data_IF_750549267563
#
_entry.id   IF_750549267563
#
_cell.length_a   1.000
_cell.length_b   1.000
_cell.length_c   1.000
_cell.angle_alpha   90.00
_cell.angle_beta   90.00
_cell.angle_gamma   90.00
#
_symmetry.space_group_name_H-M   'P 1'
#
loop_
_entity.id
_entity.type
_entity.pdbx_description
1 polymer ?
#
# COMPACT_ATOMS: atom_id res chain seq x y z
N UNK A 1 21.60 69.12 -24.80
CA UNK A 1 21.77 67.92 -25.23
C UNK A 1 21.70 66.67 -24.05
N UNK A 2 20.35 66.09 -24.84
CA UNK A 2 19.97 64.41 -24.07
C UNK A 2 19.69 64.02 -22.27
N UNK A 3 18.64 64.26 -22.03
CA UNK A 3 18.04 63.26 -21.31
C UNK A 3 18.50 61.90 -20.77
N UNK A 4 19.63 61.37 -20.08
CA UNK A 4 19.27 59.80 -19.90
C UNK A 4 18.62 59.37 -19.06
N UNK A 5 17.36 58.70 -19.42
CA UNK A 5 16.25 58.22 -19.00
C UNK A 5 16.92 56.69 -18.67
N UNK A 6 17.64 56.58 -17.25
CA UNK A 6 18.34 55.40 -17.07
C UNK A 6 16.97 54.43 -16.84
N UNK A 7 16.29 53.63 -17.56
CA UNK A 7 15.25 52.42 -17.27
C UNK A 7 16.11 51.46 -16.74
N UNK A 8 15.89 50.94 -15.52
CA UNK A 8 16.85 49.56 -15.04
C UNK A 8 15.62 48.79 -14.98
N UNK A 9 14.98 48.39 -15.73
CA UNK A 9 14.36 47.13 -15.79
C UNK A 9 15.07 46.20 -14.84
N UNK A 10 14.73 46.17 -13.47
CA UNK A 10 15.02 44.75 -12.54
C UNK A 10 14.34 44.31 -13.35
N UNK A 11 15.14 43.24 -14.18
CA UNK A 11 14.77 41.68 -13.95
C UNK A 11 14.98 40.90 -12.68
N UNK A 12 14.29 41.19 -11.53
CA UNK A 12 14.11 40.37 -10.84
C UNK A 12 13.63 38.65 -11.29
N UNK A 13 14.70 37.92 -11.13
CA UNK A 13 13.96 36.49 -11.30
C UNK A 13 13.31 36.38 -10.37
N UNK A 14 11.68 36.54 -10.78
CA UNK A 14 10.16 35.92 -9.82
C UNK A 14 10.97 34.78 -9.48
N UNK A 15 12.19 34.15 -8.44
CA UNK A 15 11.80 33.04 -7.76
C UNK A 15 10.23 32.98 -7.02
N UNK A 16 9.61 32.51 -8.06
CA UNK A 16 8.25 31.69 -8.18
C UNK A 16 8.56 30.93 -6.85
N UNK A 17 8.38 30.95 -5.23
CA UNK A 17 7.91 29.84 -4.06
C UNK A 17 7.62 29.03 -4.89
N UNK A 18 7.69 27.59 -4.76
CA UNK A 18 6.85 26.88 -5.48
C UNK A 18 6.84 26.40 -4.31
N UNK A 19 5.05 26.87 -3.90
CA UNK A 19 4.31 25.95 -2.41
C UNK A 19 5.05 25.06 -2.40
N UNK A 20 5.31 24.45 -1.13
CA UNK A 20 6.12 22.99 -0.65
C UNK A 20 4.81 22.45 -0.64
N UNK A 21 4.99 21.32 -0.58
CA UNK A 21 4.18 20.08 -0.73
C UNK A 21 3.82 19.87 0.49
N UNK A 22 2.81 19.50 0.40
CA UNK A 22 1.90 18.90 1.64
C UNK A 22 1.99 17.67 1.52
N UNK A 23 2.67 16.70 2.85
CA UNK A 23 2.27 15.08 2.77
C UNK A 23 1.51 15.39 4.66
N UNK A 24 0.54 14.27 4.19
CA UNK A 24 -0.26 13.52 5.24
C UNK A 24 -0.08 12.08 5.27
N UNK A 25 0.11 11.44 6.31
CA UNK A 25 0.50 10.29 6.47
C UNK A 25 -1.17 9.84 7.15
N UNK A 26 -1.49 8.46 7.01
CA UNK A 26 -2.65 8.06 6.38
C UNK A 26 -2.08 6.73 7.34
N UNK A 27 -1.60 6.44 8.31
CA UNK A 27 -1.28 5.30 8.96
C UNK A 27 -2.15 4.95 10.33
N UNK A 28 -2.94 5.95 10.46
CA UNK A 28 -3.69 5.68 12.34
C UNK A 28 -5.31 5.67 11.99
N UNK A 29 -6.20 5.00 12.47
CA UNK A 29 -7.13 4.92 12.44
C UNK A 29 -8.10 4.42 11.47
N UNK A 30 -6.74 3.11 10.87
CA UNK A 30 -7.64 2.03 9.74
C UNK A 30 -8.18 1.03 10.52
N UNK A 31 -9.63 0.29 9.93
CA UNK A 31 -10.14 -0.81 10.39
C UNK A 31 -10.07 -1.63 9.41
N UNK A 32 -10.05 -2.94 10.03
CA UNK A 32 -10.23 -4.76 9.00
C UNK A 32 -11.38 -5.18 9.47
N UNK A 33 -11.88 -5.71 8.56
CA UNK A 33 -13.02 -7.34 8.90
C UNK A 33 -12.49 -8.21 8.13
N UNK A 34 -13.17 -9.55 8.23
CA UNK A 34 -13.18 -10.28 6.85
C UNK A 34 -14.05 -10.15 6.07
N UNK A 35 -14.10 -9.64 4.73
CA UNK A 35 -15.03 -9.74 3.98
C UNK A 35 -15.94 -10.47 4.29
N UNK A 36 -17.44 -10.03 3.95
CA UNK A 36 -18.77 -10.49 4.14
C UNK A 36 -19.38 -10.78 5.68
N UNK A 37 -18.31 -10.55 6.86
CA UNK A 37 -18.69 -10.11 8.01
C UNK A 37 -18.95 -8.75 8.53
N UNK A 38 -19.54 -7.95 9.24
CA UNK A 38 -19.95 -6.73 9.87
C UNK A 38 -18.87 -6.50 11.39
N UNK A 39 -18.30 -7.36 11.32
CA UNK A 39 -16.98 -7.26 12.44
C UNK A 39 -15.86 -6.19 12.41
N UNK A 40 -16.08 -5.35 12.18
CA UNK A 40 -14.82 -4.55 12.09
C UNK A 40 -14.05 -4.00 13.35
N UNK A 41 -12.82 -3.99 13.46
CA UNK A 41 -11.82 -4.02 14.62
C UNK A 41 -11.12 -2.91 14.01
N UNK A 42 -10.49 -2.45 14.93
CA UNK A 42 -9.13 -1.31 14.67
C UNK A 42 -7.91 -1.94 14.02
N UNK A 43 -7.12 -1.50 12.85
CA UNK A 43 -6.26 -1.83 12.46
C UNK A 43 -4.71 -1.34 12.83
N UNK A 44 -3.51 -2.11 13.18
CA UNK A 44 -2.29 -1.07 12.77
C UNK A 44 -1.12 -0.79 11.43
N UNK A 45 -1.50 0.23 10.89
CA UNK A 45 -0.32 0.34 10.11
C UNK A 45 0.14 1.03 9.76
N UNK A 46 1.66 0.41 9.63
CA UNK A 46 2.32 -0.74 8.90
C UNK A 46 1.83 -2.00 9.53
N UNK A 47 1.36 -3.22 9.46
CA UNK A 47 0.82 -3.98 9.56
C UNK A 47 0.21 -5.51 8.77
N UNK A 48 -0.62 -6.47 9.68
CA UNK A 48 -1.13 -7.55 8.40
C UNK A 48 -2.11 -7.61 9.46
N UNK A 49 -3.18 -8.54 8.46
CA UNK A 49 -4.42 -9.13 9.12
C UNK A 49 -4.02 -9.81 10.17
N UNK A 50 -3.29 -10.67 10.09
CA UNK A 50 -3.16 -11.78 11.05
C UNK A 50 -2.24 -10.89 12.61
N UNK A 51 -1.43 -10.35 12.45
CA UNK A 51 -0.99 -9.84 13.58
C UNK A 51 -1.90 -8.66 14.45
N UNK A 52 -3.20 -8.47 13.37
CA UNK A 52 -4.48 -7.50 13.83
C UNK A 52 -5.19 -8.61 14.38
N UNK A 53 -5.24 -9.49 13.74
CA UNK A 53 -6.26 -10.89 14.70
C UNK A 53 -5.38 -11.26 15.86
N UNK A 54 -4.38 -11.41 15.96
CA UNK A 54 -3.30 -11.56 17.21
C UNK A 54 -3.65 -10.80 18.27
N UNK A 55 -3.39 -9.51 18.04
CA UNK A 55 -4.06 -8.40 18.83
C UNK A 55 -5.39 -8.25 19.43
N UNK A 56 -6.46 -8.32 18.75
CA UNK A 56 -7.15 -8.87 19.22
C UNK A 56 -7.78 -10.31 19.95
N UNK A 57 -6.72 -10.82 20.01
CA UNK A 57 -6.86 -12.27 20.20
C UNK A 57 -7.79 -13.18 19.91
N UNK A 58 -8.16 -13.13 18.70
CA UNK A 58 -8.90 -14.07 17.51
C UNK A 58 -7.78 -14.93 17.28
N UNK A 59 -6.43 -14.93 17.33
CA UNK A 59 -5.54 -15.99 17.13
C UNK A 59 -5.08 -15.91 18.27
N UNK A 60 -4.60 -17.20 18.61
CA UNK A 60 -3.60 -17.13 20.10
C UNK A 60 -1.81 -16.94 18.86
N UNK A 61 -1.05 -17.13 19.98
CA UNK A 61 0.48 -17.08 19.79
C UNK A 61 0.80 -18.02 18.86
N UNK A 62 1.00 -17.26 17.93
CA UNK A 62 1.37 -18.51 16.59
C UNK A 62 2.56 -19.14 17.02
N UNK A 63 3.54 -18.55 17.63
CA UNK A 63 5.42 -19.24 18.39
C UNK A 63 4.90 -20.27 19.42
N UNK A 64 3.78 -20.10 20.11
CA UNK A 64 3.90 -21.19 21.09
C UNK A 64 3.32 -22.32 20.91
N UNK A 65 4.10 -23.30 20.70
CA UNK A 65 3.36 -25.12 21.33
C UNK A 65 3.27 -25.12 19.66
N UNK A 66 1.84 -26.01 19.62
CA UNK A 66 1.59 -26.28 18.01
C UNK A 66 0.24 -25.84 17.17
N UNK A 67 0.57 -23.82 17.96
CA UNK A 67 -0.52 -22.91 17.32
C UNK A 67 -0.43 -22.85 16.10
N UNK A 68 0.87 -22.91 15.07
CA UNK A 68 0.36 -22.76 13.80
C UNK A 68 -0.31 -23.50 13.43
N UNK A 69 -0.77 -24.67 13.38
CA UNK A 69 -1.84 -25.25 12.87
C UNK A 69 -3.42 -24.26 12.74
N UNK A 70 -3.15 -23.43 13.92
CA UNK A 70 -4.25 -23.23 14.62
C UNK A 70 -4.90 -21.43 13.59
N UNK A 71 -3.33 -20.72 13.14
CA UNK A 71 -3.62 -19.87 12.21
C UNK A 71 -3.22 -19.96 11.06
N UNK A 72 -3.95 -20.73 10.25
CA UNK A 72 -3.76 -20.98 9.14
C UNK A 72 -5.06 -20.19 8.34
N UNK A 73 -6.14 -20.64 8.83
CA UNK A 73 -7.61 -20.26 8.11
C UNK A 73 -7.62 -18.81 7.65
N UNK A 74 -6.81 -17.63 7.85
CA UNK A 74 -7.03 -16.38 7.47
C UNK A 74 -6.33 -16.21 6.32
N UNK A 75 -5.40 -17.26 6.15
CA UNK A 75 -5.08 -17.23 4.32
C UNK A 75 -5.92 -17.53 3.23
N UNK A 76 -7.49 -18.23 3.42
CA UNK A 76 -8.34 -18.90 2.89
C UNK A 76 -9.53 -17.76 3.12
N UNK A 77 -9.10 -16.58 3.40
CA UNK A 77 -10.22 -15.42 3.53
C UNK A 77 -9.59 -13.78 3.23
N UNK A 78 -10.94 -13.60 2.48
CA UNK A 78 -10.42 -12.12 2.26
C UNK A 78 -10.92 -11.00 2.78
N UNK A 79 -9.99 -10.07 2.75
CA UNK A 79 -9.67 -9.25 3.83
C UNK A 79 -10.17 -7.67 3.35
N UNK A 80 -10.89 -6.99 4.13
CA UNK A 80 -11.44 -5.51 4.11
C UNK A 80 -10.90 -4.58 4.85
N UNK A 81 -10.52 -3.66 4.62
CA UNK A 81 -9.81 -2.41 5.64
C UNK A 81 -10.74 -0.90 4.69
N UNK A 82 -10.81 -0.24 5.63
CA UNK A 82 -11.83 0.87 5.66
C UNK A 82 -10.71 2.13 6.68
N UNK A 83 -10.81 3.07 6.09
CA UNK A 83 -10.06 4.34 6.82
C UNK A 83 -10.84 6.15 6.03
N UNK A 84 -11.35 6.93 6.88
CA UNK A 84 -11.57 7.70 6.62
C UNK A 84 -10.45 9.09 7.11
N UNK A 85 -10.37 10.37 5.89
CA UNK A 85 -9.95 11.35 6.10
C UNK A 85 -10.24 12.46 5.12
N UNK A 86 -9.62 14.12 6.28
CA UNK A 86 -10.03 15.04 5.97
C UNK A 86 -9.21 15.74 4.72
N UNK A 87 -10.04 16.08 4.10
CA UNK A 87 -8.86 16.91 2.68
C UNK A 87 -9.94 18.68 3.19
N UNK A 88 -8.98 19.58 3.40
CA UNK A 88 -9.21 20.83 2.93
C UNK A 88 -9.47 21.69 1.81
N UNK A 89 -10.09 22.43 1.96
CA UNK A 89 -10.12 23.90 0.40
C UNK A 89 -8.59 24.29 -0.44
N UNK A 90 -8.24 24.23 0.62
CA UNK A 90 -6.16 24.63 0.67
C UNK A 90 -5.94 23.41 -0.06
N UNK A 91 -5.88 22.24 0.25
CA UNK A 91 -5.47 21.72 -0.31
C UNK A 91 -6.02 20.81 -1.63
N UNK A 92 -6.90 21.20 -1.69
CA UNK A 92 -7.67 20.93 -2.99
C UNK A 92 -7.10 21.97 -4.16
N UNK A 93 -6.88 23.01 -3.90
CA UNK A 93 -6.26 23.90 -4.56
C UNK A 93 -5.04 23.57 -5.25
N UNK A 94 -3.91 23.20 -4.83
CA UNK A 94 -2.96 22.43 -5.22
C UNK A 94 -2.84 21.81 -7.17
N UNK A 95 -2.32 21.55 -7.79
CA UNK A 95 -1.85 21.18 -8.80
C UNK A 95 -2.98 19.61 -9.09
N UNK A 96 -2.57 18.67 -8.10
CA UNK A 96 -2.63 17.33 -7.83
C UNK A 96 -2.23 17.00 -6.58
N UNK A 97 -3.00 15.94 -6.44
CA UNK A 97 -2.85 14.62 -5.10
C UNK A 97 -2.38 13.30 -5.21
N UNK A 98 -1.35 13.19 -5.07
CA UNK A 98 -0.60 11.72 -5.17
C UNK A 98 -0.98 11.07 -4.07
N UNK A 99 -1.72 9.57 -4.08
CA UNK A 99 -1.86 8.99 -2.95
C UNK A 99 -0.78 7.77 -3.38
N UNK A 100 0.10 7.60 -1.85
CA UNK A 100 1.64 6.81 -2.37
C UNK A 100 0.84 5.49 -1.04
N UNK A 101 1.32 4.18 -1.83
CA UNK A 101 0.92 3.49 -0.77
C UNK A 101 2.80 2.79 -1.25
N UNK A 102 3.38 2.61 0.58
CA UNK A 102 4.84 2.00 0.35
C UNK A 102 4.82 0.55 -0.35
N UNK A 103 3.67 -0.29 0.32
CA UNK A 103 3.94 -1.47 0.05
C UNK A 103 2.43 -2.25 0.63
N UNK A 104 1.43 -2.64 -0.81
CA UNK A 104 0.31 -3.74 -0.23
C UNK A 104 0.94 -5.18 -0.74
N UNK A 105 0.47 -6.48 0.31
CA UNK A 105 0.18 -7.59 0.46
C UNK A 105 -0.80 -8.00 0.38
N UNK A 106 -1.33 -8.67 -0.76
CA UNK A 106 -0.35 -8.86 -2.17
C UNK A 106 -0.83 -8.19 -3.13
N UNK A 107 -2.62 -9.06 -3.39
CA UNK A 107 -3.44 -8.79 -4.54
C UNK A 107 -4.49 -8.27 -3.96
N UNK A 108 -4.59 -6.87 -4.42
CA UNK A 108 -5.83 -6.18 -3.13
C UNK A 108 -6.35 -4.90 -4.27
N UNK A 109 -7.85 -4.65 -4.16
CA UNK A 109 -8.45 -3.29 -5.33
C UNK A 109 -8.80 -2.50 -3.78
N UNK A 110 -7.84 -1.33 -4.32
CA UNK A 110 -8.13 0.21 -3.93
C UNK A 110 -9.12 0.85 -4.34
N UNK A 111 -9.82 0.96 -3.08
CA UNK A 111 -11.28 2.34 -3.80
C UNK A 111 -11.19 3.21 -2.71
N UNK A 112 -11.68 4.77 -3.40
CA UNK A 112 -11.43 6.10 -2.93
C UNK A 112 -12.77 6.71 -3.25
N UNK A 113 -13.81 6.97 -2.11
CA UNK A 113 -14.87 7.36 -2.45
C UNK A 113 -15.98 6.95 -3.04
N UNK A 114 -15.62 5.20 -3.48
CA UNK A 114 -16.53 4.32 -3.96
C UNK A 114 -15.75 4.24 -5.69
N UNK A 115 -14.63 5.28 -5.94
CA UNK A 115 -14.01 4.81 -7.30
C UNK A 115 -12.75 3.65 -7.30
N UNK A 116 -12.49 2.93 -7.74
CA UNK A 116 -11.68 1.98 -7.64
C UNK A 116 -10.55 2.92 -8.43
N UNK A 117 -9.37 2.76 -7.83
CA UNK A 117 -8.03 3.77 -8.28
C UNK A 117 -7.15 2.94 -8.38
N UNK A 118 -7.12 1.45 -8.06
CA UNK A 118 -5.92 0.53 -8.11
C UNK A 118 -6.04 -0.60 -7.98
N UNK A 119 -5.46 -1.66 -8.78
CA UNK A 119 -5.27 -2.87 -8.48
C UNK A 119 -3.63 -3.22 -8.38
N UNK A 120 -3.69 -4.18 -7.20
CA UNK A 120 -2.29 -4.79 -7.12
C UNK A 120 -2.10 -6.06 -6.92
N UNK A 121 -0.59 -6.83 -7.32
CA UNK A 121 -0.37 -8.07 -7.63
C UNK A 121 0.93 -8.33 -6.89
N UNK A 122 1.82 -7.06 -6.56
CA UNK A 122 2.99 -7.48 -6.06
C UNK A 122 3.05 -6.56 -4.38
N UNK A 123 3.74 -7.39 -3.98
CA UNK A 123 4.12 -6.84 -2.43
C UNK A 123 5.53 -5.88 -2.48
N UNK A 124 6.00 -6.15 -3.39
CA UNK A 124 7.46 -5.42 -3.13
C UNK A 124 7.99 -4.25 -3.96
N UNK A 125 6.58 -4.10 -4.58
CA UNK A 125 6.79 -2.57 -5.42
C UNK A 125 5.86 -1.30 -4.39
N UNK A 126 6.35 -0.21 -4.28
CA UNK A 126 5.39 0.81 -4.25
C UNK A 126 4.34 1.40 -4.85
N UNK A 127 3.27 1.89 -5.02
CA UNK A 127 2.20 2.39 -5.42
C UNK A 127 1.49 3.93 -5.71
N UNK A 128 2.40 4.38 -6.67
CA UNK A 128 1.99 6.03 -6.56
C UNK A 128 0.87 6.25 -7.72
N UNK A 129 -0.52 6.49 -7.15
CA UNK A 129 -1.59 6.92 -7.78
C UNK A 129 -2.15 8.41 -7.62
N UNK A 130 -2.05 9.12 -8.56
CA UNK A 130 -3.05 10.49 -8.70
C UNK A 130 -4.48 9.98 -8.74
N UNK A 131 -4.86 10.95 -7.25
CA UNK A 131 -6.28 10.75 -6.75
C UNK A 131 -7.11 12.03 -7.04
N UNK A 132 -6.41 13.39 -7.39
CA UNK A 132 -6.71 14.83 -7.35
C UNK A 132 -8.76 14.73 -8.11
N UNK A 133 -8.56 13.95 -8.69
CA UNK A 133 -10.22 14.06 -9.67
C UNK A 133 -11.18 12.83 -8.13
N UNK A 134 -10.40 12.09 -7.68
CA UNK A 134 -11.33 11.48 -6.51
C UNK A 134 -11.54 11.90 -5.60
N UNK A 135 -11.03 13.08 -4.98
CA UNK A 135 -11.15 13.69 -3.58
C UNK A 135 -11.95 14.56 -4.03
N UNK A 136 -12.51 14.75 -2.68
CA UNK A 136 -13.73 15.87 -2.30
C UNK A 136 -13.96 16.38 -0.97
N UNK A 137 -13.73 17.79 -0.92
CA UNK A 137 -13.84 18.41 0.36
C UNK A 137 -14.39 17.90 1.79
N UNK A 138 -13.97 18.08 2.15
CA UNK A 138 -14.37 17.38 3.96
C UNK A 138 -13.61 15.78 3.70
N UNK A 139 -14.67 15.37 4.67
CA UNK A 139 -14.49 13.79 4.59
C UNK A 139 -14.08 12.63 3.18
N UNK A 140 -13.17 11.71 3.33
CA UNK A 140 -12.88 11.54 2.26
C UNK A 140 -13.15 9.92 2.77
N UNK A 141 -13.15 8.77 2.17
CA UNK A 141 -13.12 7.18 2.27
C UNK A 141 -12.32 6.68 1.77
N UNK A 142 -11.20 5.64 2.35
CA UNK A 142 -10.38 4.68 1.77
C UNK A 142 -10.75 3.62 2.22
N UNK A 143 -11.33 2.72 0.94
CA UNK A 143 -11.66 1.07 0.99
C UNK A 143 -10.71 0.44 0.14
N UNK A 144 -10.11 -1.13 1.10
CA UNK A 144 -8.86 -2.00 0.02
C UNK A 144 -9.96 -3.28 0.65
N UNK A 145 -9.78 -4.20 -0.67
CA UNK A 145 -9.98 -5.43 -0.29
C UNK A 145 -8.89 -5.92 -0.63
N UNK A 146 -8.23 -6.82 0.32
CA UNK A 146 -7.14 -8.06 -0.14
C UNK A 146 -7.91 -9.14 -0.48
N UNK A 147 -7.38 -9.92 -1.49
CA UNK A 147 -8.30 -11.06 -1.72
C UNK A 147 -6.78 -12.21 -1.58
N UNK A 148 -7.25 -13.44 -0.72
CA UNK A 148 -6.37 -14.69 -0.54
C UNK A 148 -5.70 -14.90 -1.35
N UNK A 149 -4.44 -15.29 -1.25
CA UNK A 149 -3.39 -15.40 -2.32
C UNK A 149 -3.52 -16.87 -2.49
N UNK A 150 -4.16 -17.43 -1.73
CA UNK A 150 -4.29 -18.97 -2.24
C UNK A 150 -5.41 -18.83 -2.37
N UNK A 151 -6.93 -18.27 -2.26
CA UNK A 151 -8.62 -19.41 -3.48
C UNK A 151 -7.85 -17.49 -4.75
N UNK A 152 -7.16 -16.63 -4.60
CA UNK A 152 -7.43 -15.71 -5.89
C UNK A 152 -6.54 -16.52 -6.82
N UNK A 153 -5.22 -17.28 -6.19
CA UNK A 153 -4.45 -17.43 -7.45
C UNK A 153 -4.63 -18.94 -7.60
N UNK A 154 -4.97 -19.70 -7.38
CA UNK A 154 -5.90 -21.10 -7.41
C UNK A 154 -5.87 -21.77 -8.66
N UNK A 155 -6.77 -20.21 -9.63
CA UNK A 155 -7.01 -20.40 -11.10
C UNK A 155 -5.62 -20.60 -12.06
N UNK A 156 -4.82 -19.74 -11.10
CA UNK A 156 -3.11 -19.60 -12.05
C UNK A 156 -2.66 -21.58 -11.73
N UNK A 157 -2.65 -21.64 -10.72
CA UNK A 157 -2.48 -23.31 -10.46
C UNK A 157 -2.72 -24.20 -11.38
N UNK A 158 -3.88 -23.65 -11.41
CA UNK A 158 -4.86 -25.03 -11.82
C UNK A 158 -4.82 -25.30 -13.49
N UNK A 159 -4.56 -24.18 -14.26
CA UNK A 159 -3.65 -24.04 -16.00
C UNK A 159 -2.74 -24.13 -15.81
N UNK A 160 -1.71 -24.37 -15.07
CA UNK A 160 0.00 -24.26 -15.46
C UNK A 160 0.18 -25.40 -15.73
N UNK A 161 -0.51 -26.78 -15.81
CA UNK A 161 -0.54 -27.94 -16.60
C UNK A 161 0.80 -28.87 -15.27
N UNK A 162 1.36 -28.39 -14.22
CA UNK A 162 2.11 -29.23 -13.43
C UNK A 162 2.23 -28.48 -12.18
N UNK A 163 2.76 -29.40 -11.36
CA UNK A 163 2.86 -28.63 -9.82
C UNK A 163 4.45 -28.28 -9.74
N UNK A 164 5.02 -27.13 -9.07
CA UNK A 164 6.24 -26.47 -9.04
C UNK A 164 7.06 -27.18 -7.69
N UNK A 165 7.87 -28.05 -8.05
CA UNK A 165 8.61 -28.17 -7.08
C UNK A 165 9.03 -27.61 -6.16
N UNK A 166 8.36 -26.80 -4.94
CA UNK A 166 8.37 -25.80 -4.27
C UNK A 166 8.31 -26.39 -2.56
N UNK A 167 9.26 -27.04 -2.40
CA UNK A 167 9.12 -27.98 -0.79
C UNK A 167 8.85 -27.31 -0.09
N UNK A 168 9.82 -25.85 0.20
CA UNK A 168 9.52 -25.31 1.61
C UNK A 168 8.06 -24.65 1.54
N UNK A 169 7.27 -24.52 0.65
CA UNK A 169 6.01 -23.90 0.00
C UNK A 169 5.02 -24.79 1.32
N UNK A 170 4.96 -24.79 2.69
CA UNK A 170 4.42 -25.89 3.71
C UNK A 170 2.77 -26.36 3.73
N UNK A 171 2.31 -26.58 1.94
CA UNK A 171 1.02 -26.77 1.77
C UNK A 171 1.35 -27.56 0.70
N UNK A 172 0.09 -28.67 0.38
CA UNK A 172 0.00 -29.52 -0.63
C UNK A 172 0.11 -29.09 -1.99
N UNK A 173 -0.57 -28.22 -1.95
CA UNK A 173 -0.80 -26.95 -2.79
C UNK A 173 0.33 -25.80 -3.47
N UNK A 174 1.19 -26.08 -3.86
CA UNK A 174 2.45 -24.86 -3.77
C UNK A 174 2.03 -23.96 -4.42
N UNK A 175 1.50 -23.19 -3.83
CA UNK A 175 0.71 -21.45 -4.01
C UNK A 175 1.78 -20.46 -4.04
N UNK A 176 3.03 -20.45 -3.97
CA UNK A 176 4.00 -19.27 -3.15
C UNK A 176 4.69 -18.99 -5.04
N UNK A 177 4.65 -19.80 -5.96
CA UNK A 177 5.52 -19.43 -7.18
C UNK A 177 4.46 -18.37 -7.79
N UNK A 178 3.34 -18.65 -7.58
CA UNK A 178 2.35 -17.59 -8.21
C UNK A 178 1.98 -16.10 -8.00
N UNK A 179 2.60 -16.08 -6.73
CA UNK A 179 2.73 -14.69 -6.37
C UNK A 179 3.81 -13.68 -6.51
N UNK A 180 4.26 -12.53 -6.57
CA UNK A 180 4.96 -11.83 -6.26
C UNK A 180 5.17 -10.81 -4.80
N UNK A 181 4.97 -12.66 -3.76
CA UNK A 181 5.24 -12.11 -2.23
C UNK A 181 6.47 -12.53 -1.15
N UNK A 182 6.66 -12.58 -0.23
CA UNK A 182 7.44 -13.08 0.46
C UNK A 182 7.24 -14.25 0.14
N UNK A 183 8.42 -15.27 -0.43
CA UNK A 183 8.15 -16.95 -0.25
C UNK A 183 8.18 -17.07 0.76
N UNK A 184 8.84 -16.71 2.70
CA UNK A 184 8.64 -17.44 3.33
C UNK A 184 7.60 -17.44 3.90
N UNK A 185 6.54 -16.45 3.70
CA UNK A 185 5.44 -16.97 4.23
C UNK A 185 4.30 -17.62 3.91
N UNK A 186 4.76 -18.82 2.98
CA UNK A 186 4.58 -19.85 2.63
C UNK A 186 5.01 -21.17 3.81
N UNK A 187 5.48 -20.85 4.53
CA UNK A 187 6.91 -21.56 5.32
C UNK A 187 8.16 -21.39 4.54
N UNK A 188 9.37 -22.27 5.31
CA UNK A 188 10.52 -22.97 5.19
C UNK A 188 10.97 -23.34 6.06
N UNK A 189 12.31 -24.34 5.62
CA UNK A 189 13.04 -25.07 6.79
C UNK A 189 13.03 -24.65 8.00
N UNK A 190 13.43 -23.48 8.38
CA UNK A 190 12.92 -22.44 9.21
C UNK A 190 11.95 -21.53 9.89
N UNK A 191 10.93 -21.36 8.97
CA UNK A 191 10.04 -20.87 9.20
C UNK A 191 8.99 -21.40 9.35
N UNK A 192 7.92 -20.85 10.16
CA UNK A 192 6.20 -21.36 10.09
C UNK A 192 5.78 -21.02 9.01
N UNK A 193 4.73 -21.13 8.22
CA UNK A 193 3.50 -20.79 7.48
C UNK A 193 2.50 -20.12 8.08
N UNK A 194 3.20 -18.48 7.53
CA UNK A 194 2.31 -17.76 7.67
C UNK A 194 1.63 -16.32 7.30
N UNK A 195 0.56 -17.25 5.89
CA UNK A 195 0.78 -16.07 4.86
C UNK A 195 -0.18 -14.89 5.09
N UNK A 196 0.85 -14.03 5.58
CA UNK A 196 0.52 -12.89 5.53
C UNK A 196 -0.64 -11.80 4.80
N UNK A 197 -1.17 -11.37 5.24
CA UNK A 197 -2.02 -10.11 4.10
C UNK A 197 -2.42 -8.67 4.62
N UNK A 198 -2.12 -7.58 4.19
CA UNK A 198 -2.36 -6.03 4.52
C UNK A 198 -1.34 -5.17 4.23
N UNK A 199 -1.54 -3.80 4.80
CA UNK A 199 -0.86 -2.65 4.44
C UNK A 199 0.32 -2.76 4.84
N UNK A 200 1.33 -3.54 4.86
CA UNK A 200 2.35 -4.01 5.27
C UNK A 200 3.55 -2.53 5.16
N UNK A 201 3.20 -1.87 4.49
CA UNK A 201 3.99 -0.32 4.65
C UNK A 201 3.44 0.90 4.90
N UNK A 202 4.09 1.93 5.13
CA UNK A 202 3.11 3.22 5.18
C UNK A 202 2.50 3.74 3.64
N UNK A 203 1.03 4.37 4.14
CA UNK A 203 0.40 4.80 3.28
C UNK A 203 0.57 6.70 3.88
N UNK A 204 0.51 7.49 2.43
CA UNK A 204 0.72 8.95 2.33
C UNK A 204 -0.05 9.41 1.43
N UNK A 205 -0.25 11.04 1.58
CA UNK A 205 -1.37 11.73 0.49
C UNK A 205 -0.50 12.89 0.13
N UNK A 206 0.37 13.25 -0.90
CA UNK A 206 1.35 14.36 -1.09
C UNK A 206 0.82 15.48 -2.20
N UNK A 207 0.28 16.67 -1.70
CA UNK A 207 -0.57 17.38 -2.52
C UNK A 207 0.56 18.19 -2.91
N UNK A 208 0.62 18.54 -4.56
CA UNK A 208 1.64 19.29 -4.69
C UNK A 208 1.49 20.47 -6.27
N UNK A 209 2.00 21.23 -6.68
CA UNK A 209 1.99 22.09 -8.07
C UNK A 209 3.22 22.01 -8.51
N UNK A 210 2.88 22.10 -9.84
CA UNK A 210 3.67 21.94 -11.21
C UNK A 210 4.60 20.55 -11.19
N UNK A 211 5.26 20.34 -10.45
CA UNK A 211 6.16 19.33 -10.71
C UNK A 211 6.32 18.55 -9.59
N UNK A 212 6.78 16.86 -9.22
CA UNK A 212 7.70 16.00 -8.73
C UNK A 212 8.85 15.54 -9.16
N UNK A 213 9.89 15.06 -8.20
CA UNK A 213 10.58 14.39 -8.05
C UNK A 213 10.68 13.05 -7.81
N UNK A 214 10.91 11.90 -9.03
CA UNK A 214 10.16 10.63 -8.34
C UNK A 214 11.27 10.13 -8.28
N UNK A 215 12.57 10.50 -8.97
CA UNK A 215 13.65 9.47 -8.74
C UNK A 215 14.89 10.84 -8.79
N UNK A 216 15.84 10.45 -7.79
CA UNK A 216 17.05 11.20 -8.14
C UNK A 216 18.06 10.36 -7.60
N UNK A 217 19.12 9.71 -9.03
CA UNK A 217 20.33 9.10 -8.74
C UNK A 217 21.53 9.69 -8.92
N UNK A 218 22.36 9.88 -8.38
CA UNK A 218 23.81 9.86 -8.04
C UNK A 218 24.36 9.17 -8.90
N UNK A 219 25.10 9.30 -9.94
CA UNK A 219 25.74 7.91 -10.72
C UNK A 219 27.18 8.33 -10.35
N UNK A 220 28.10 7.76 -9.81
CA UNK A 220 29.63 7.80 -9.94
C UNK A 220 29.86 7.29 -10.73
N UNK A 221 30.93 7.89 -12.22
CA UNK A 221 31.56 7.96 -12.86
C UNK A 221 32.64 7.38 -12.67
N UNK A 222 33.29 7.64 -12.03
CA UNK A 222 34.35 6.94 -11.66
C UNK A 222 35.35 6.80 -10.20
N UNK A 223 36.26 6.10 -9.49
CA UNK A 223 37.01 5.94 -8.30
C UNK A 223 37.76 6.74 -8.69
N UNK A 224 38.89 7.42 -7.53
CA UNK A 224 39.84 7.62 -7.81
C UNK A 224 41.05 6.79 -6.66
#
# INVERSE_FOLDING_TARGET
MKKLVFLFCLLIPAFTFSQQPIVIELNEGWQFTQTGKNEWRDAEIPGSVQRDLIRHKVLPDPYYGTNETKVQWPENENWDFKKTFTVTDEQLQHDDAMLFFEGLDTHADVFLNGAKILHTQNMFIGYNVSVKNNLRKGENQLYIRFYSPIAHMEPARLTNGYEYPADNDHSDKKMSVYSRKAPYHFGWDWGMRLVQMGIWKPVSITFYNTARIDDYYVKQTSVT
#
